data_IF_924237062724
#
_entry.id   IF_924237062724
#
_cell.length_a   1.000
_cell.length_b   1.000
_cell.length_c   1.000
_cell.angle_alpha   90.00
_cell.angle_beta   90.00
_cell.angle_gamma   90.00
#
_symmetry.space_group_name_H-M   'P 1'
#
loop_
_entity.id
_entity.type
_entity.pdbx_description
1 polymer ?
#
# COMPACT_ATOMS: atom_id res chain seq x y z
N UNK A 1 10.38 -26.02 -7.74
CA UNK A 1 8.95 -25.25 -7.97
C UNK A 1 8.35 -24.18 -7.26
N UNK A 2 8.38 -22.76 -6.97
CA UNK A 2 8.27 -22.13 -5.70
C UNK A 2 6.50 -21.78 -5.96
N UNK A 3 6.12 -22.32 -5.06
CA UNK A 3 4.86 -22.31 -5.01
C UNK A 3 4.51 -21.11 -4.94
N UNK A 4 3.54 -20.17 -5.63
CA UNK A 4 3.16 -18.91 -4.82
C UNK A 4 2.27 -19.09 -4.62
N UNK A 5 1.01 -17.91 -3.90
CA UNK A 5 0.04 -18.02 -3.72
C UNK A 5 -0.80 -16.48 -3.98
N UNK A 6 -2.00 -16.28 -4.09
CA UNK A 6 -2.68 -15.18 -4.02
C UNK A 6 -3.93 -15.12 -3.49
N UNK A 7 -4.54 -14.24 -2.78
CA UNK A 7 -5.70 -14.15 -2.18
C UNK A 7 -6.19 -12.79 -2.14
N UNK A 8 -7.51 -12.47 -2.68
CA UNK A 8 -8.30 -11.11 -2.98
C UNK A 8 -9.25 -11.23 -1.83
N UNK A 9 -9.23 -10.28 -1.14
CA UNK A 9 -10.02 -10.29 0.43
C UNK A 9 -11.19 -9.39 0.06
N UNK A 10 -12.41 -9.06 -0.02
CA UNK A 10 -13.72 -8.04 0.48
C UNK A 10 -14.10 -8.22 1.09
N UNK A 11 -13.99 -6.68 1.59
CA UNK A 11 -14.76 -6.96 3.09
C UNK A 11 -15.02 -4.99 3.21
N UNK A 12 -16.06 -4.91 3.92
CA UNK A 12 -16.67 -3.50 4.43
C UNK A 12 -15.65 -3.04 5.75
N UNK A 13 -15.19 -2.06 5.49
CA UNK A 13 -14.56 -0.76 6.23
C UNK A 13 -15.02 0.39 6.72
N UNK A 14 -15.55 0.56 7.78
CA UNK A 14 -16.65 1.89 7.96
C UNK A 14 -15.63 2.79 7.34
N UNK A 15 -16.09 3.88 6.24
CA UNK A 15 -17.19 4.02 5.65
C UNK A 15 -17.24 3.07 4.45
N UNK A 16 -16.66 2.40 4.17
CA UNK A 16 -15.72 2.04 2.43
C UNK A 16 -15.87 0.52 2.48
N UNK A 17 -16.45 -0.39 1.61
CA UNK A 17 -15.86 -1.45 1.04
C UNK A 17 -13.88 -1.62 0.44
N UNK A 18 -13.91 -2.25 0.62
CA UNK A 18 -12.49 -2.29 0.65
C UNK A 18 -11.54 -3.49 -0.36
N UNK A 19 -10.67 -3.61 -1.17
CA UNK A 19 -9.97 -4.86 -1.77
C UNK A 19 -8.96 -4.93 -0.99
N UNK A 20 -9.03 -5.91 -0.44
CA UNK A 20 -7.69 -6.26 0.04
C UNK A 20 -7.28 -7.64 -0.87
N UNK A 21 -5.73 -7.38 -1.47
CA UNK A 21 -4.72 -8.62 -2.40
C UNK A 21 -4.15 -8.90 -1.72
N UNK A 22 -3.82 -9.84 -1.63
CA UNK A 22 -2.44 -10.59 -0.72
C UNK A 22 -1.74 -11.19 -1.77
N UNK A 23 -0.60 -11.57 -1.43
CA UNK A 23 0.61 -12.38 -2.02
C UNK A 23 1.67 -13.30 -1.82
N UNK A 24 1.91 -13.89 -1.66
CA UNK A 24 3.53 -14.71 -1.34
C UNK A 24 4.12 -15.98 -2.30
N UNK A 25 5.19 -15.70 -2.35
CA UNK A 25 6.00 -16.77 -2.67
C UNK A 25 7.84 -16.28 -2.45
N UNK A 26 7.99 -17.74 -2.42
CA UNK A 26 9.67 -17.36 -2.15
C UNK A 26 10.04 -17.08 -0.80
N UNK A 27 9.23 -17.18 0.26
CA UNK A 27 9.14 -16.78 1.79
C UNK A 27 9.22 -15.58 2.09
N UNK A 28 8.56 -14.90 0.57
CA UNK A 28 7.80 -13.31 0.95
C UNK A 28 6.46 -13.36 0.97
N UNK A 29 5.90 -11.58 1.22
CA UNK A 29 4.34 -11.32 1.24
C UNK A 29 4.58 -10.22 0.92
N UNK A 30 3.29 -9.91 0.91
CA UNK A 30 3.29 -8.52 -0.12
C UNK A 30 1.46 -8.22 -0.08
N UNK A 31 1.33 -6.89 0.62
CA UNK A 31 -0.10 -6.88 0.53
C UNK A 31 -0.83 -5.11 -0.26
N UNK A 32 -1.58 -5.75 -0.85
CA UNK A 32 -2.00 -4.28 -1.64
C UNK A 32 -3.78 -4.25 -0.86
N UNK A 33 -3.99 -2.49 -0.61
CA UNK A 33 -5.44 -2.32 -0.27
C UNK A 33 -6.14 -0.99 -1.03
N UNK A 34 -6.89 -1.35 -1.38
CA UNK A 34 -7.95 -0.55 -2.44
C UNK A 34 -9.11 -0.21 -1.93
N UNK A 35 -9.22 1.16 -1.52
CA UNK A 35 -10.84 1.33 -1.60
C UNK A 35 -11.53 1.19 -2.81
N UNK A 36 -12.42 0.61 -3.26
CA UNK A 36 -13.66 0.54 -3.66
C UNK A 36 -15.09 1.53 -3.51
N UNK A 37 -15.06 1.89 -2.41
CA UNK A 37 -16.23 3.19 -2.32
C UNK A 37 -17.77 2.01 -1.81
N UNK A 38 -18.94 2.00 -2.45
CA UNK A 38 -19.89 0.89 -2.90
C UNK A 38 -19.61 -0.29 -2.35
N UNK A 39 -20.82 -1.78 -1.90
CA UNK A 39 -20.80 -2.52 -2.34
C UNK A 39 -20.60 -3.18 -3.46
N UNK A 40 -19.24 -4.04 -4.13
CA UNK A 40 -19.08 -4.32 -4.99
C UNK A 40 -19.58 -5.23 -5.45
N UNK A 41 -20.10 -5.90 -6.72
CA UNK A 41 -20.58 -7.30 -7.48
C UNK A 41 -19.31 -7.55 -7.77
N UNK A 42 -19.43 -9.11 -7.57
CA UNK A 42 -18.30 -10.39 -8.32
C UNK A 42 -17.75 -9.83 -9.72
N UNK A 43 -18.34 -9.05 -10.47
CA UNK A 43 -18.48 -8.42 -11.89
C UNK A 43 -17.50 -7.58 -11.93
N UNK A 44 -17.69 -6.64 -10.56
CA UNK A 44 -17.14 -5.27 -10.51
C UNK A 44 -16.11 -5.57 -10.03
N UNK A 45 -15.60 -6.30 -9.27
CA UNK A 45 -14.48 -6.68 -8.49
C UNK A 45 -13.42 -7.43 -9.56
N UNK A 46 -13.80 -8.41 -10.18
CA UNK A 46 -13.05 -8.58 -11.63
C UNK A 46 -12.66 -7.73 -12.62
N UNK A 47 -13.49 -7.14 -12.79
CA UNK A 47 -13.23 -5.92 -14.22
C UNK A 47 -12.02 -4.75 -13.69
N UNK A 48 -12.43 -4.29 -12.37
CA UNK A 48 -11.63 -3.65 -11.67
C UNK A 48 -10.03 -4.01 -11.86
N UNK A 49 -9.95 -5.45 -10.74
CA UNK A 49 -8.71 -6.11 -11.39
C UNK A 49 -8.29 -6.00 -12.70
N UNK A 50 -8.65 -6.13 -13.54
CA UNK A 50 -8.41 -6.42 -15.33
C UNK A 50 -7.77 -5.21 -15.44
N UNK A 51 -8.28 -4.36 -15.24
CA UNK A 51 -8.30 -2.77 -15.47
C UNK A 51 -6.88 -2.47 -14.89
N UNK A 52 -6.75 -2.44 -13.71
CA UNK A 52 -5.85 -2.00 -12.73
C UNK A 52 -4.88 -2.51 -12.32
N UNK A 53 -4.46 -4.09 -12.54
CA UNK A 53 -4.16 -5.04 -12.50
C UNK A 53 -2.27 -4.20 -12.17
N UNK A 54 -1.62 -3.48 -13.18
CA UNK A 54 -0.70 -3.13 -13.68
C UNK A 54 -0.49 -1.54 -12.96
N UNK A 55 -1.31 -1.18 -11.84
CA UNK A 55 -1.10 0.30 -10.68
C UNK A 55 -1.58 -0.06 -9.44
N UNK A 56 -1.97 -1.48 -9.09
CA UNK A 56 -1.93 -1.72 -8.05
C UNK A 56 -0.85 -1.89 -7.40
N UNK A 57 -0.75 -0.83 -6.21
CA UNK A 57 0.65 -0.49 -5.45
C UNK A 57 0.74 -1.41 -4.31
N UNK A 58 1.45 -2.53 -4.22
CA UNK A 58 1.90 -3.54 -3.22
C UNK A 58 2.69 -2.81 -2.24
N UNK A 59 2.53 -3.51 -1.03
CA UNK A 59 4.25 -3.09 0.23
C UNK A 59 5.08 -3.99 -0.30
N UNK A 60 6.21 -3.55 0.94
CA UNK A 60 7.12 -3.78 0.38
C UNK A 60 7.39 -5.10 1.10
N UNK A 61 8.05 -6.39 0.52
CA UNK A 61 7.87 -7.53 0.76
C UNK A 61 8.17 -7.79 2.12
N UNK A 62 7.40 -8.49 3.06
CA UNK A 62 7.71 -8.93 4.40
C UNK A 62 8.33 -10.25 4.47
N UNK A 63 9.33 -10.52 5.35
CA UNK A 63 9.70 -12.12 5.41
C UNK A 63 8.44 -12.80 5.78
N UNK A 64 8.16 -14.21 5.49
CA UNK A 64 7.06 -15.00 5.80
C UNK A 64 7.36 -16.13 6.22
N UNK A 65 6.92 -16.95 7.31
CA UNK A 65 8.06 -18.05 7.15
C UNK A 65 6.54 -19.07 6.71
N UNK A 66 6.36 -19.88 5.85
CA UNK A 66 5.60 -21.03 5.79
C UNK A 66 4.62 -21.18 4.86
N UNK A 67 3.59 -22.00 4.68
CA UNK A 67 2.05 -21.88 3.37
C UNK A 67 0.97 -21.28 4.37
N UNK A 68 0.67 -20.41 3.94
CA UNK A 68 -0.43 -19.65 4.57
C UNK A 68 -1.57 -20.21 4.80
N UNK A 69 -1.69 -21.69 3.84
CA UNK A 69 -2.71 -22.71 4.00
C UNK A 69 -2.35 -23.36 4.96
N UNK A 70 -2.70 -23.31 6.14
CA UNK A 70 -2.77 -24.69 7.52
C UNK A 70 -3.73 -25.60 6.66
N UNK A 71 -3.98 -26.76 6.52
CA UNK A 71 -4.87 -27.77 6.72
C UNK A 71 -5.20 -27.35 7.88
N UNK A 72 -6.57 -26.80 8.09
CA UNK A 72 -7.04 -26.83 9.39
C UNK A 72 -7.91 -27.66 9.51
N UNK A 73 -8.49 -28.49 10.38
CA UNK A 73 -9.30 -29.68 10.59
C UNK A 73 -10.54 -28.94 10.93
N UNK A 74 -11.71 -29.79 10.22
CA UNK A 74 -13.05 -29.15 9.88
C UNK A 74 -13.61 -28.64 11.30
N UNK A 75 -13.66 -28.95 12.46
CA UNK A 75 -13.78 -28.79 13.29
C UNK A 75 -13.41 -27.48 13.70
N UNK A 76 -12.05 -27.22 13.03
CA UNK A 76 -11.16 -25.79 13.58
C UNK A 76 -11.70 -24.65 12.30
N UNK A 77 -11.73 -25.08 11.49
CA UNK A 77 -12.81 -24.16 10.35
C UNK A 77 -13.90 -23.41 10.57
N UNK A 78 -14.65 -24.63 11.23
CA UNK A 78 -16.16 -24.15 11.37
C UNK A 78 -16.23 -23.30 12.41
N UNK A 79 -15.00 -23.19 13.41
CA UNK A 79 -14.69 -22.07 15.13
C UNK A 79 -14.00 -20.94 14.24
N UNK A 80 -13.46 -21.26 13.37
CA UNK A 80 -13.19 -20.09 12.37
C UNK A 80 -13.49 -19.10 11.64
N UNK A 81 -14.16 -19.92 10.99
CA UNK A 81 -15.57 -19.08 10.18
C UNK A 81 -16.81 -18.41 10.84
N UNK A 82 -17.13 -18.81 12.11
CA UNK A 82 -17.90 -18.46 13.08
C UNK A 82 -17.18 -17.34 13.49
N UNK A 83 -15.93 -17.08 13.84
CA UNK A 83 -15.08 -16.20 14.58
C UNK A 83 -14.90 -15.23 13.67
N UNK A 84 -14.91 -14.92 11.78
CA UNK A 84 -14.86 -14.54 10.63
C UNK A 84 -15.89 -13.61 10.82
N UNK A 85 -17.00 -14.33 11.19
CA UNK A 85 -18.21 -13.65 11.29
C UNK A 85 -18.36 -12.07 11.96
N UNK A 86 -17.74 -12.26 12.83
CA UNK A 86 -16.85 -10.64 13.36
C UNK A 86 -16.25 -10.19 12.70
N UNK A 87 -16.33 -8.63 12.69
CA UNK A 87 -15.47 -8.03 11.49
C UNK A 87 -13.90 -8.15 11.45
N UNK A 88 -13.49 -9.12 10.70
CA UNK A 88 -12.41 -9.57 10.71
C UNK A 88 -11.26 -8.73 10.73
N UNK A 89 -10.37 -8.15 11.34
CA UNK A 89 -9.08 -7.59 11.58
C UNK A 89 -8.39 -7.68 10.36
N UNK A 90 -7.68 -7.12 9.57
CA UNK A 90 -6.74 -7.46 8.61
C UNK A 90 -5.56 -8.67 10.04
N UNK A 91 -5.23 -9.41 8.73
CA UNK A 91 -3.94 -10.26 9.71
C UNK A 91 -2.75 -9.46 10.09
N UNK A 92 -2.38 -9.76 11.06
CA UNK A 92 -1.12 -9.02 11.70
C UNK A 92 0.02 -8.71 10.80
N UNK A 93 -0.07 -9.58 9.68
CA UNK A 93 1.43 -9.78 8.69
C UNK A 93 0.70 -8.92 7.57
N UNK A 94 -0.21 -8.86 7.15
CA UNK A 94 -1.20 -7.38 6.24
C UNK A 94 -0.51 -6.68 7.04
N UNK A 95 -1.38 -6.27 8.58
CA UNK A 95 -1.29 -5.37 8.78
C UNK A 95 0.59 -4.67 8.89
N UNK A 96 1.05 -5.46 9.60
CA UNK A 96 2.95 -4.87 9.43
C UNK A 96 2.84 -4.49 7.92
N UNK A 97 2.53 -5.25 6.89
CA UNK A 97 2.77 -4.62 5.40
C UNK A 97 2.56 -3.13 5.12
N UNK A 98 1.19 -3.07 5.48
CA UNK A 98 0.74 -1.74 5.14
C UNK A 98 1.18 -0.27 6.29
N UNK A 99 1.56 -1.04 7.14
CA UNK A 99 2.04 0.17 7.93
C UNK A 99 3.92 0.30 7.66
N UNK A 100 4.45 -0.74 6.83
CA UNK A 100 5.59 -0.45 6.61
C UNK A 100 4.98 0.89 5.49
N UNK A 101 4.11 0.10 4.30
CA UNK A 101 4.17 1.24 3.25
C UNK A 101 3.62 2.18 3.34
N UNK A 102 2.55 3.08 4.76
CA UNK A 102 3.01 4.23 4.66
C UNK A 102 3.88 4.95 5.64
N UNK A 103 4.72 4.05 6.52
CA UNK A 103 5.73 4.64 6.79
C UNK A 103 7.12 4.88 5.70
N UNK A 104 7.04 4.12 4.49
CA UNK A 104 7.80 4.62 3.39
C UNK A 104 7.22 5.63 2.81
N UNK A 105 6.12 5.53 2.27
CA UNK A 105 5.56 7.07 1.66
C UNK A 105 5.58 8.12 2.83
N UNK A 106 5.29 8.07 4.06
CA UNK A 106 5.51 9.57 4.91
C UNK A 106 7.16 9.61 4.91
N UNK A 107 8.01 9.08 5.07
CA UNK A 107 9.53 9.28 4.22
C UNK A 107 9.90 9.92 3.11
N UNK A 108 9.36 9.39 1.86
CA UNK A 108 9.35 10.09 0.97
C UNK A 108 8.76 11.14 0.80
N UNK A 109 7.51 11.42 0.99
CA UNK A 109 7.17 12.73 1.01
C UNK A 109 7.92 14.08 1.99
N UNK A 110 8.30 13.32 3.07
CA UNK A 110 9.08 14.42 3.80
C UNK A 110 10.42 14.86 2.84
N UNK A 111 10.98 13.76 2.28
CA UNK A 111 12.21 13.67 1.64
C UNK A 111 11.55 14.63 0.46
N UNK A 112 10.84 14.42 -0.66
CA UNK A 112 10.63 15.70 -1.38
C UNK A 112 9.98 16.72 -0.83
N UNK A 113 9.36 16.96 0.02
CA UNK A 113 8.88 18.32 0.82
C UNK A 113 10.12 19.45 0.90
N UNK A 114 11.41 18.44 1.16
CA UNK A 114 12.75 18.72 1.80
C UNK A 114 13.44 19.48 0.84
N UNK A 115 13.72 18.69 -0.25
CA UNK A 115 14.10 18.84 -1.99
C UNK A 115 13.56 19.90 -2.70
N UNK A 116 12.39 20.07 -2.30
CA UNK A 116 11.41 21.30 -2.89
C UNK A 116 11.73 22.77 -2.29
N UNK A 117 12.14 22.98 -1.10
CA UNK A 117 12.39 23.54 -0.07
C UNK A 117 13.72 24.41 -0.40
N UNK A 118 14.43 23.58 -0.19
CA UNK A 118 15.90 23.42 -1.05
C UNK A 118 16.24 24.24 -1.93
N UNK A 119 15.39 23.55 -2.91
CA UNK A 119 15.55 23.85 -4.26
C UNK A 119 14.54 25.51 -4.76
N UNK A 120 13.60 25.44 -3.67
CA UNK A 120 13.03 26.99 -3.89
C UNK A 120 14.06 27.96 -2.86
N UNK A 121 15.00 27.50 -2.10
CA UNK A 121 15.95 28.66 -1.75
C UNK A 121 17.08 29.19 -2.39
N UNK A 122 17.29 27.83 -3.11
CA UNK A 122 18.26 28.20 -4.09
C UNK A 122 18.09 29.22 -5.42
N UNK A 123 17.08 28.78 -5.76
CA UNK A 123 16.32 29.85 -6.47
C UNK A 123 16.14 31.33 -6.41
N UNK A 124 16.07 31.79 -5.17
CA UNK A 124 15.97 32.88 -4.14
C UNK A 124 16.71 33.68 -4.21
N UNK A 125 17.95 32.71 -3.89
CA UNK A 125 19.51 33.19 -3.40
C UNK A 125 19.82 33.68 -4.90
N UNK A 126 20.09 32.94 -5.69
CA UNK A 126 20.13 33.02 -7.22
C UNK A 126 19.48 34.50 -7.70
N UNK A 127 18.23 34.66 -7.59
CA UNK A 127 17.63 35.90 -8.20
C UNK A 127 17.81 37.36 -7.45
N UNK A 128 18.87 36.95 -5.76
CA UNK A 128 18.99 37.84 -5.30
C UNK A 128 20.53 38.12 -5.84
N UNK A 129 20.84 37.49 -5.90
CA UNK A 129 22.66 37.62 -6.52
C UNK A 129 22.33 38.13 -8.21
N UNK A 130 21.66 37.42 -8.88
CA UNK A 130 21.48 38.37 -10.16
C UNK A 130 21.08 39.80 -9.96
N UNK A 131 19.99 40.43 -8.90
CA UNK A 131 19.65 41.29 -8.74
C UNK A 131 20.46 42.45 -8.42
N UNK A 132 21.78 42.03 -7.47
CA UNK A 132 22.55 42.89 -6.83
C UNK A 132 23.95 43.30 -7.45
N UNK A 133 24.35 41.55 -9.14
CA UNK A 133 24.94 41.93 -10.19
C UNK A 133 24.16 43.18 -11.01
N UNK A 134 23.16 43.32 -11.19
CA UNK A 134 22.46 44.17 -12.33
C UNK A 134 22.50 45.55 -11.46
N UNK A 135 22.38 46.03 -10.59
CA UNK A 135 22.82 47.03 -9.75
C UNK A 135 23.68 47.50 -9.69
N UNK A 136 24.90 46.52 -9.91
CA UNK A 136 26.37 47.18 -9.87
C UNK A 136 26.74 47.61 -11.24
N UNK A 137 25.56 46.63 -12.31
CA UNK A 137 26.56 47.28 -13.60
C UNK A 137 25.72 48.78 -14.16
N UNK A 138 24.82 49.04 -13.52
CA UNK A 138 23.81 49.95 -13.69
C UNK A 138 24.54 51.22 -13.25
N UNK A 139 25.84 51.43 -12.63
CA UNK A 139 26.62 52.52 -12.38
C UNK A 139 27.60 52.59 -12.99
#
# INVERSE_FOLDING_TARGET
METGYAKLTVRFEDPFWVLLYERGGGGTYEACKTPFGAEPKDQEVYAFLLENWRSLRFSPPVAAKGPFERKVSPKRARREAQRAVRPAAIGTKAQQALALQREEGKAARIRQSRQEREAEEERKFALRQEKRREKRKGH
#
